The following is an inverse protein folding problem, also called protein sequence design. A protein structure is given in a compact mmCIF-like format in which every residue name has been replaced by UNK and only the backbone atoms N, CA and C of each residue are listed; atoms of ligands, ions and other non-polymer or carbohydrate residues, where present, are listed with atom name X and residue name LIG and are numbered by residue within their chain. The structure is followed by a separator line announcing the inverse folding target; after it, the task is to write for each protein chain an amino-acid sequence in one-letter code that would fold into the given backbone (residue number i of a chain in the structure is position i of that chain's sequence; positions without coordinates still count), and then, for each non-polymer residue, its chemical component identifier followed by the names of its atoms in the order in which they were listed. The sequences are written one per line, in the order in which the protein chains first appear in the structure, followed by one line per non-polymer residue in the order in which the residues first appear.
data_IF_542102607608
#
_entry.id   IF_542102607608
#
_cell.length_a   1.000
_cell.length_b   1.000
_cell.length_c   1.000
_cell.angle_alpha   90.00
_cell.angle_beta   90.00
_cell.angle_gamma   90.00
#
_symmetry.space_group_name_H-M   'P 1'
#
loop_
_entity.id
_entity.type
_entity.pdbx_description
1 polymer ?
#
# COMPACT_ATOMS: atom_id res chain seq x y z
N UNK A 1 25.43 -8.47 7.48
CA UNK A 1 23.89 -7.49 7.17
C UNK A 1 23.29 -8.29 8.24
N UNK A 2 22.97 -7.35 9.47
CA UNK A 2 21.73 -7.39 10.94
C UNK A 2 20.47 -7.63 10.58
N UNK A 3 19.88 -8.39 10.43
CA UNK A 3 18.36 -8.32 10.23
C UNK A 3 17.73 -8.62 11.70
N UNK A 4 16.84 -7.35 11.65
CA UNK A 4 16.11 -7.31 12.88
C UNK A 4 14.37 -7.86 13.06
N UNK A 5 13.75 -8.42 13.03
CA UNK A 5 12.36 -9.19 13.09
C UNK A 5 11.58 -8.58 13.95
N UNK A 6 10.94 -7.16 14.03
CA UNK A 6 10.39 -6.60 15.05
C UNK A 6 9.63 -5.42 14.01
N UNK A 7 8.78 -4.80 14.98
CA UNK A 7 8.04 -3.77 14.24
C UNK A 7 8.43 -2.23 14.11
N UNK A 8 8.62 -1.95 12.74
CA UNK A 8 9.57 -0.87 12.21
C UNK A 8 9.10 0.23 13.09
N UNK A 9 7.71 0.59 13.75
CA UNK A 9 7.24 1.77 13.99
C UNK A 9 7.87 1.86 15.52
N UNK A 10 8.23 0.89 16.10
CA UNK A 10 8.52 0.99 17.61
C UNK A 10 10.11 0.68 17.37
N UNK A 11 10.93 0.50 17.09
CA UNK A 11 12.51 -0.20 16.96
C UNK A 11 13.16 1.12 17.07
N UNK A 12 13.97 1.28 17.96
CA UNK A 12 15.15 1.71 17.99
C UNK A 12 16.23 1.01 16.81
N UNK A 13 16.59 2.48 15.49
CA UNK A 13 17.33 2.26 14.85
C UNK A 13 18.71 2.96 15.23
N UNK A 14 20.06 2.67 15.07
CA UNK A 14 21.26 3.35 15.44
C UNK A 14 21.00 5.20 14.67
N UNK A 15 21.41 6.29 14.58
CA UNK A 15 21.65 7.22 14.34
C UNK A 15 22.32 7.64 12.95
N UNK A 16 21.97 8.66 12.18
CA UNK A 16 23.38 8.83 11.07
C UNK A 16 23.61 7.56 9.82
N UNK A 17 22.25 7.54 9.23
CA UNK A 17 21.91 6.96 8.35
C UNK A 17 21.98 7.57 7.42
N UNK A 18 22.43 7.18 6.16
CA UNK A 18 22.49 7.56 4.92
C UNK A 18 21.05 7.81 3.99
N UNK A 19 20.69 6.48 4.30
CA UNK A 19 19.06 5.78 3.24
C UNK A 19 18.59 5.10 4.65
N UNK A 20 17.35 5.43 4.21
CA UNK A 20 16.33 4.51 4.63
C UNK A 20 15.38 4.14 3.43
N UNK A 21 15.19 2.74 3.42
CA UNK A 21 14.48 2.28 2.65
C UNK A 21 12.93 1.48 3.16
N UNK A 22 12.07 1.95 2.85
CA UNK A 22 10.84 1.18 2.92
C UNK A 22 10.29 0.78 1.75
N UNK A 23 9.93 -0.60 1.51
CA UNK A 23 9.49 -1.34 0.26
C UNK A 23 8.03 -1.49 0.75
N UNK A 24 6.92 -1.12 0.24
CA UNK A 24 5.48 -1.38 0.20
C UNK A 24 4.97 -1.72 2.20
N UNK A 25 5.31 -1.26 2.92
CA UNK A 25 4.86 -1.70 4.03
C UNK A 25 4.25 -0.36 5.05
N UNK A 26 5.03 0.67 4.62
CA UNK A 26 3.75 2.10 5.18
C UNK A 26 2.64 1.78 5.17
N UNK A 27 2.16 1.30 4.42
CA UNK A 27 0.80 1.33 4.23
C UNK A 27 -0.20 0.36 5.77
N UNK A 28 1.01 0.10 6.19
CA UNK A 28 0.38 -1.16 7.69
C UNK A 28 1.09 -0.53 8.96
N UNK A 29 1.63 1.15 8.80
CA UNK A 29 1.89 1.73 9.54
C UNK A 29 0.61 2.39 10.61
N UNK A 30 0.11 2.39 11.87
CA UNK A 30 -0.69 3.23 12.09
C UNK A 30 -0.63 4.84 12.29
N UNK A 31 0.70 5.29 12.47
CA UNK A 31 0.77 6.70 12.62
C UNK A 31 2.06 7.30 11.91
N UNK A 32 1.80 7.77 10.52
CA UNK A 32 2.80 7.83 9.39
C UNK A 32 3.91 9.16 9.86
N UNK A 33 3.03 10.43 10.20
CA UNK A 33 3.93 11.23 10.52
C UNK A 33 4.62 11.08 11.53
N UNK A 34 4.50 10.69 12.93
CA UNK A 34 4.97 9.86 13.49
C UNK A 34 6.34 9.04 13.27
N UNK A 35 6.52 7.91 11.88
CA UNK A 35 7.03 7.22 11.55
C UNK A 35 7.78 8.09 10.59
N UNK A 36 7.60 9.21 10.03
CA UNK A 36 8.55 9.90 9.04
C UNK A 36 9.18 10.89 10.01
N UNK A 37 8.58 11.42 11.20
CA UNK A 37 9.70 11.90 12.05
C UNK A 37 10.73 11.36 12.75
N UNK A 38 10.16 9.51 12.80
CA UNK A 38 11.26 8.80 13.46
C UNK A 38 12.24 8.70 12.15
N UNK A 39 12.45 8.36 11.05
CA UNK A 39 13.39 8.41 9.95
C UNK A 39 14.18 9.48 10.02
N UNK A 40 13.90 10.76 10.37
CA UNK A 40 14.16 12.05 9.95
C UNK A 40 15.40 11.92 11.12
N UNK A 41 14.79 11.94 11.91
CA UNK A 41 15.58 11.59 13.56
C UNK A 41 17.38 10.69 13.52
N UNK A 42 16.78 9.51 12.47
CA UNK A 42 17.89 8.35 12.40
C UNK A 42 18.88 9.11 11.02
N UNK A 43 18.41 9.97 9.88
CA UNK A 43 19.32 10.51 8.92
C UNK A 43 20.25 11.39 9.42
N UNK A 44 21.43 11.21 8.97
CA UNK A 44 22.38 12.21 8.96
C UNK A 44 21.84 13.64 7.54
N UNK A 45 22.14 14.73 7.91
CA UNK A 45 21.96 15.88 7.18
C UNK A 45 22.27 15.68 5.61
N UNK A 46 21.17 15.79 4.49
CA UNK A 46 21.36 15.57 3.55
C UNK A 46 21.08 13.94 2.92
N UNK A 47 20.79 13.20 3.99
CA UNK A 47 20.51 11.34 3.93
C UNK A 47 19.11 11.67 3.63
N UNK A 48 18.45 10.29 3.00
CA UNK A 48 17.68 10.06 2.27
C UNK A 48 16.56 8.94 2.76
N UNK A 49 15.29 9.58 2.44
CA UNK A 49 14.57 8.42 3.19
C UNK A 49 13.76 7.89 1.79
N UNK A 50 13.46 7.02 1.25
CA UNK A 50 12.89 6.04 -0.49
C UNK A 50 11.73 5.34 0.39
N UNK A 51 10.99 5.55 0.04
CA UNK A 51 9.70 4.66 0.18
C UNK A 51 8.60 4.11 -1.16
N UNK A 52 8.21 3.14 -0.98
CA UNK A 52 6.98 2.64 -2.18
C UNK A 52 5.66 2.43 -1.02
N UNK A 53 4.74 2.71 -1.16
CA UNK A 53 3.09 2.87 -1.01
C UNK A 53 2.33 2.45 -1.82
N UNK A 54 0.54 2.66 -1.45
CA UNK A 54 -0.42 2.26 -2.28
C UNK A 54 -1.03 3.52 -2.15
N UNK A 55 -2.00 3.94 -3.42
CA UNK A 55 -2.55 5.02 -3.12
C UNK A 55 -4.27 4.95 -3.27
N UNK A 56 -5.15 5.70 -2.98
CA UNK A 56 -7.01 5.57 -2.62
C UNK A 56 -7.00 4.67 -3.87
N UNK A 57 -6.64 4.41 -5.35
CA UNK A 57 -7.19 3.63 -5.94
C UNK A 57 -6.78 1.88 -5.94
N UNK A 58 -6.13 1.85 -5.04
CA UNK A 58 -5.57 0.70 -4.77
C UNK A 58 -6.58 -0.49 -4.17
N UNK A 59 -7.01 -1.78 -5.55
CA UNK A 59 -7.88 -2.94 -5.01
C UNK A 59 -9.13 -2.41 -4.96
N UNK A 60 -9.19 -1.42 -5.68
CA UNK A 60 -10.53 -0.44 -5.28
C UNK A 60 -11.91 -1.50 -5.32
N UNK A 61 -11.43 -2.77 -6.68
CA UNK A 61 -12.93 -3.09 -6.61
C UNK A 61 -13.30 -3.85 -5.48
N UNK A 62 -12.04 -4.79 -4.61
CA UNK A 62 -12.50 -5.50 -3.87
C UNK A 62 -13.11 -4.36 -2.49
N UNK A 63 -12.42 -3.35 -2.16
CA UNK A 63 -13.11 -2.39 -1.11
C UNK A 63 -14.30 -2.11 -1.38
N UNK A 64 -14.67 -1.98 -2.92
CA UNK A 64 -16.16 -1.39 -3.34
C UNK A 64 -17.44 -2.44 -2.87
N UNK A 65 -16.77 -3.84 -3.13
CA UNK A 65 -17.99 -5.03 -3.40
C UNK A 65 -17.49 -5.56 -1.31
N UNK A 66 -16.49 -6.09 -0.90
CA UNK A 66 -16.21 -6.63 0.54
C UNK A 66 -16.33 -5.55 1.91
N UNK A 67 -16.47 -4.07 1.50
CA UNK A 67 -16.65 -3.13 2.38
C UNK A 67 -15.32 -3.51 3.59
N UNK A 68 -14.59 -3.65 3.06
CA UNK A 68 -13.42 -4.48 3.55
C UNK A 68 -12.15 -3.61 2.77
N UNK A 69 -11.07 -3.09 3.48
CA UNK A 69 -9.54 -2.16 3.15
C UNK A 69 -8.76 -1.50 3.46
N UNK A 70 -7.67 -1.42 3.73
CA UNK A 70 -6.97 0.05 4.19
C UNK A 70 -7.03 1.30 3.55
N UNK A 71 -7.07 2.32 4.25
CA UNK A 71 -7.37 3.73 3.74
C UNK A 71 -5.92 4.00 3.64
N UNK A 72 -5.71 4.15 2.10
CA UNK A 72 -4.61 4.90 1.80
C UNK A 72 -4.85 6.19 1.46
N UNK A 73 -3.34 7.30 1.90
CA UNK A 73 -3.53 8.40 1.57
C UNK A 73 -2.84 8.45 0.41
N UNK A 74 -3.47 9.73 -0.13
CA UNK A 74 -3.44 10.23 -1.49
C UNK A 74 -1.58 10.70 -1.78
N UNK A 75 -1.04 10.87 -2.71
CA UNK A 75 0.02 11.32 -3.47
C UNK A 75 0.47 12.24 -3.06
N UNK A 76 -0.26 13.60 -2.64
CA UNK A 76 -0.84 15.19 -2.09
C UNK A 76 -0.61 14.69 -0.72
N UNK A 77 -1.73 14.06 -0.23
CA UNK A 77 -1.72 13.99 1.56
C UNK A 77 0.12 13.77 1.94
N UNK A 78 0.45 12.65 1.48
CA UNK A 78 1.51 12.34 1.62
C UNK A 78 2.59 13.27 1.34
N UNK A 79 2.66 14.02 0.21
CA UNK A 79 3.48 15.41 -0.21
C UNK A 79 3.58 16.46 1.36
N UNK A 80 2.26 16.65 1.52
CA UNK A 80 2.18 17.38 2.83
C UNK A 80 2.59 16.80 4.25
N UNK A 81 2.59 15.71 4.58
CA UNK A 81 3.11 14.99 5.66
C UNK A 81 4.49 15.40 6.08
N UNK A 82 4.84 15.78 4.38
CA UNK A 82 6.40 15.24 4.22
C UNK A 82 7.32 16.56 4.09
N UNK A 83 6.67 17.62 3.84
CA UNK A 83 7.15 19.17 3.22
C UNK A 83 7.25 20.10 4.33
N UNK A 84 7.14 19.54 5.46
CA UNK A 84 7.50 20.48 6.64
C UNK A 84 9.17 19.90 7.23
N UNK A 85 9.40 18.45 6.99
CA UNK A 85 10.16 17.86 7.19
C UNK A 85 11.54 17.58 6.39
N UNK A 86 11.12 17.58 5.27
CA UNK A 86 11.74 17.00 3.97
C UNK A 86 11.52 17.53 2.73
N UNK A 87 12.96 17.47 2.22
CA UNK A 87 12.62 17.97 0.34
C UNK A 87 12.28 16.80 -0.56
N UNK A 88 11.25 16.98 -0.96
CA UNK A 88 10.51 15.95 -1.78
C UNK A 88 10.87 15.88 -3.34
N UNK A 89 12.65 15.03 -3.19
CA UNK A 89 13.25 14.91 -4.72
C UNK A 89 12.53 13.87 -5.89
N UNK A 90 11.42 13.41 -5.40
CA UNK A 90 10.81 12.16 -6.38
C UNK A 90 9.76 11.93 -5.70
N UNK A 91 8.53 11.71 -6.29
CA UNK A 91 7.33 11.51 -6.45
C UNK A 91 6.30 11.14 -7.66
N UNK A 92 5.86 10.15 -7.53
CA UNK A 92 5.40 9.33 -9.02
C UNK A 92 4.37 8.32 -8.22
N UNK A 93 3.23 8.36 -9.03
CA UNK A 93 2.25 7.38 -8.71
C UNK A 93 1.77 6.90 -10.14
N UNK A 94 1.34 5.59 -10.34
CA UNK A 94 0.71 5.03 -11.13
C UNK A 94 -0.73 4.41 -11.24
N UNK A 95 -1.68 4.06 -12.30
CA UNK A 95 -2.37 2.85 -12.37
C UNK A 95 -1.90 1.76 -12.72
N UNK A 96 -2.21 0.25 -12.67
CA UNK A 96 -2.22 -0.54 -13.09
C UNK A 96 -3.13 -1.71 -13.27
N UNK A 97 -3.82 -1.79 -14.35
CA UNK A 97 -4.50 -2.94 -14.10
C UNK A 97 -4.21 -4.17 -14.40
N UNK A 98 -4.55 -5.39 -13.51
CA UNK A 98 -3.97 -6.90 -13.97
C UNK A 98 -5.64 -7.67 -14.29
N UNK A 99 -5.17 -7.87 -14.90
CA UNK A 99 -6.03 -8.73 -15.78
C UNK A 99 -6.86 -10.48 -15.73
N UNK A 100 -7.40 -11.01 -15.02
CA UNK A 100 -7.75 -12.49 -14.31
C UNK A 100 -8.91 -13.50 -15.18
N UNK A 101 -9.18 -14.37 -15.04
CA UNK A 101 -9.94 -15.01 -15.66
C UNK A 101 -11.23 -15.28 -14.67
N UNK A 102 -11.16 -14.62 -13.53
CA UNK A 102 -11.97 -14.77 -12.39
C UNK A 102 -11.90 -14.07 -11.19
N UNK A 103 -13.36 -13.44 -10.69
CA UNK A 103 -12.56 -13.46 -9.22
C UNK A 103 -12.43 -14.43 -8.26
N UNK A 104 -12.32 -15.32 -8.40
CA UNK A 104 -11.64 -16.40 -7.28
C UNK A 104 -10.52 -16.47 -7.64
N UNK A 105 -9.54 -15.87 -8.87
CA UNK A 105 -8.19 -15.31 -8.87
C UNK A 105 -7.46 -14.22 -8.62
N UNK A 106 -8.58 -13.34 -8.82
CA UNK A 106 -7.98 -11.96 -8.14
C UNK A 106 -7.76 -12.40 -6.23
N UNK A 107 -8.76 -12.99 -5.60
CA UNK A 107 -9.12 -12.98 -4.36
C UNK A 107 -7.79 -14.10 -3.84
N UNK A 108 -7.26 -15.19 -4.53
CA UNK A 108 -6.34 -15.92 -4.63
C UNK A 108 -5.07 -15.33 -4.88
N UNK A 109 -4.55 -14.25 -5.86
CA UNK A 109 -3.67 -13.44 -6.29
C UNK A 109 -3.52 -12.71 -4.81
N UNK A 110 -4.90 -12.07 -4.17
CA UNK A 110 -4.50 -10.78 -2.79
C UNK A 110 -4.03 -11.83 -1.97
N UNK A 111 -4.82 -13.58 -1.49
CA UNK A 111 -4.32 -14.03 -0.60
C UNK A 111 -2.39 -14.28 -0.77
N UNK A 112 -2.65 -14.64 -1.68
CA UNK A 112 -0.57 -15.28 -1.94
C UNK A 112 0.03 -13.56 -2.10
N UNK A 113 -0.16 -13.00 -2.08
CA UNK A 113 0.56 -11.51 -1.77
C UNK A 113 0.68 -10.99 -0.80
N UNK A 114 -0.04 -11.43 -0.09
CA UNK A 114 -0.25 -11.05 1.80
C UNK A 114 -1.48 -9.67 2.01
N UNK A 115 -2.26 -9.42 1.10
CA UNK A 115 -3.50 -8.56 1.25
C UNK A 115 -4.38 -8.65 2.14
N UNK A 116 -4.04 -10.19 2.87
CA UNK A 116 -5.57 -10.84 3.04
C UNK A 116 -6.51 -10.49 4.71
N UNK A 117 -5.42 -9.39 4.67
CA UNK A 117 -5.43 -9.11 6.63
C UNK A 117 -6.90 -7.89 7.04
N UNK A 118 -7.24 -7.50 5.58
CA UNK A 118 -8.66 -7.01 5.44
C UNK A 118 -9.66 -7.20 5.56
N UNK A 119 -10.34 -8.57 5.65
CA UNK A 119 -11.53 -8.91 5.59
C UNK A 119 -12.08 -9.33 7.08
N UNK A 120 -13.04 -8.07 7.31
CA UNK A 120 -13.22 -8.46 8.48
C UNK A 120 -14.15 -9.22 8.79
N UNK A 121 -14.19 -10.14 7.65
CA UNK A 121 -15.63 -11.50 8.25
C UNK A 121 -15.32 -12.56 7.19
N UNK A 122 -15.26 -13.78 7.92
CA UNK A 122 -15.37 -14.94 7.15
C UNK A 122 -16.19 -15.07 5.86
N UNK A 123 -15.40 -15.58 4.44
CA UNK A 123 -16.49 -15.94 3.70
C UNK A 123 -17.38 -17.22 3.63
N UNK A 124 -18.70 -16.81 4.06
CA UNK A 124 -19.31 -17.68 3.16
C UNK A 124 -19.71 -18.44 2.34
N UNK A 125 -20.54 -19.01 1.67
CA UNK A 125 -20.65 -19.60 0.41
C UNK A 125 -21.26 -18.40 -0.50
N UNK A 126 -22.33 -18.09 0.52
CA UNK A 126 -23.32 -17.14 -0.49
C UNK A 126 -22.66 -15.73 -0.78
N UNK A 127 -22.05 -15.39 0.19
CA UNK A 127 -21.24 -14.45 0.19
C UNK A 127 -20.71 -14.06 -1.01
N UNK A 128 -19.46 -15.53 -1.54
CA UNK A 128 -18.47 -15.42 -1.91
C UNK A 128 -19.23 -15.53 -3.46
N UNK A 129 -20.41 -16.33 -3.97
CA UNK A 129 -20.91 -16.31 -4.89
C UNK A 129 -21.51 -14.76 -5.25
N UNK A 130 -22.21 -13.99 -4.65
CA UNK A 130 -22.37 -12.64 -4.46
C UNK A 130 -21.67 -12.09 -4.72
N UNK A 131 -20.09 -11.92 -4.11
CA UNK A 131 -18.88 -10.90 -4.70
C UNK A 131 -18.82 -11.27 -5.72
N UNK A 132 -18.83 -12.32 -5.99
CA UNK A 132 -17.88 -13.03 -7.49
C UNK A 132 -18.86 -12.46 -8.76
N UNK A 133 -20.40 -12.83 -8.46
CA UNK A 133 -21.62 -12.27 -9.25
C UNK A 133 -21.47 -10.68 -9.53
N UNK A 134 -21.41 -10.06 -8.29
CA UNK A 134 -21.14 -8.32 -8.14
C UNK A 134 -19.65 -7.78 -8.89
N UNK A 135 -18.75 -8.66 -8.69
CA UNK A 135 -17.81 -8.19 -9.35
C UNK A 135 -17.49 -8.46 -10.74
N UNK A 136 -17.98 -10.09 -11.35
CA UNK A 136 -18.09 -10.12 -12.84
C UNK A 136 -18.76 -9.03 -13.98
N UNK A 137 -20.32 -8.39 -12.86
CA UNK A 137 -20.84 -7.98 -13.87
C UNK A 137 -20.15 -6.07 -14.05
N UNK A 138 -19.54 -5.49 -12.64
CA UNK A 138 -18.82 -4.14 -12.49
C UNK A 138 -17.70 -4.29 -12.99
N UNK A 139 -16.93 -5.04 -13.27
CA UNK A 139 -15.60 -5.02 -13.34
C UNK A 139 -14.75 -5.84 -14.42
N UNK A 140 -15.47 -6.79 -15.42
CA UNK A 140 -14.85 -7.52 -16.53
C UNK A 140 -15.26 -6.55 -18.15
N UNK A 141 -14.30 -7.29 -18.57
CA UNK A 141 -13.90 -6.37 -19.76
C UNK A 141 -14.85 -6.85 -21.10
N UNK A 142 -14.54 -6.58 -22.16
CA UNK A 142 -15.27 -6.96 -23.45
C UNK A 142 -14.88 -8.74 -23.85
N UNK A 143 -13.65 -9.06 -23.10
CA UNK A 143 -13.45 -10.68 -23.11
C UNK A 143 -14.31 -10.77 -22.09
N UNK A 144 -14.59 -11.03 -20.94
CA UNK A 144 -15.47 -11.75 -20.08
C UNK A 144 -13.96 -11.72 -18.89
N UNK A 145 -12.79 -10.94 -19.17
CA UNK A 145 -12.00 -11.07 -17.73
C UNK A 145 -12.64 -10.22 -16.84
N UNK A 146 -11.87 -10.11 -15.88
CA UNK A 146 -11.86 -9.53 -14.86
C UNK A 146 -10.77 -8.47 -14.66
N UNK A 147 -10.59 -7.21 -13.78
CA UNK A 147 -9.64 -6.89 -13.40
C UNK A 147 -9.29 -6.41 -12.26
N UNK A 148 -7.90 -6.01 -11.99
CA UNK A 148 -8.19 -5.04 -10.34
C UNK A 148 -6.97 -4.42 -10.76
N UNK A 149 -7.41 -3.26 -10.14
CA UNK A 149 -6.25 -2.00 -10.04
C UNK A 149 -5.45 -2.05 -8.90
N UNK A 150 -4.04 -2.01 -8.97
CA UNK A 150 -3.06 -1.39 -8.55
C UNK A 150 -2.28 0.37 -8.30
N UNK A 151 -2.47 0.64 -6.97
CA UNK A 151 -1.85 1.68 -7.08
C UNK A 151 -0.78 2.28 -6.20
N UNK A 152 0.03 1.87 -7.10
CA UNK A 152 1.50 1.89 -6.73
C UNK A 152 2.17 3.83 -6.71
N UNK A 153 2.43 3.90 -5.38
CA UNK A 153 3.11 5.52 -4.76
C UNK A 153 4.73 5.50 -4.58
N UNK A 154 5.51 5.40 -5.59
CA UNK A 154 7.23 6.04 -5.12
C UNK A 154 7.44 7.54 -4.59
N UNK A 155 8.04 7.34 -3.28
CA UNK A 155 8.33 8.51 -3.02
C UNK A 155 10.15 8.74 -2.44
N UNK A 156 11.16 9.80 -2.72
CA UNK A 156 12.39 10.06 -2.32
C UNK A 156 12.37 11.01 -1.63
N UNK A 157 12.53 11.20 -0.58
CA UNK A 157 12.76 12.38 0.08
C UNK A 157 14.09 12.87 0.50
N UNK A 158 14.93 13.77 0.63
CA UNK A 158 16.13 14.06 1.47
C UNK A 158 16.01 15.43 2.91
N UNK A 159 16.71 14.50 3.61
CA UNK A 159 16.42 15.38 5.27
C UNK A 159 16.89 17.09 4.92
#
# INVERSE_FOLDING_TARGET
MCIRDRDAETLAFPAGQDLIVSCSAVQWFDDLPRFFSGCRRLLHEGGYLAFSTFGPHNTEEVATLASAGLSYPSLEALREMLAARYEVVYAHEEQLRLSFASPLEVLRHLKETGVTGTAAQAWTRGRLQEFCRNYTERFSDERGRVYLTFHPIYMICRK
#
